data_IF_926241623482
#
_entry.id   IF_926241623482
#
_cell.length_a   1.000
_cell.length_b   1.000
_cell.length_c   1.000
_cell.angle_alpha   90.00
_cell.angle_beta   90.00
_cell.angle_gamma   90.00
#
_symmetry.space_group_name_H-M   'P 1'
#
loop_
_entity.id
_entity.type
_entity.pdbx_description
1 polymer ?
#
# COMPACT_ATOMS: atom_id res chain seq x y z
N UNK A 1 1.46 11.49 1.19
CA UNK A 1 2.05 10.86 1.97
C UNK A 1 2.59 11.77 2.82
N UNK A 2 2.82 11.18 4.19
CA UNK A 2 3.48 12.19 4.85
C UNK A 2 5.31 11.61 4.50
N UNK A 3 6.54 12.86 4.43
CA UNK A 3 7.66 12.62 4.43
C UNK A 3 8.26 12.07 5.34
N UNK A 4 7.80 11.20 5.97
CA UNK A 4 8.60 10.61 7.10
C UNK A 4 8.88 8.98 6.27
N UNK A 5 10.83 9.18 7.30
CA UNK A 5 11.45 8.15 6.89
C UNK A 5 10.89 6.81 7.75
N UNK A 6 10.60 6.39 7.17
CA UNK A 6 10.05 4.41 8.48
C UNK A 6 11.12 3.78 8.27
N UNK A 7 11.53 3.65 9.58
CA UNK A 7 12.36 2.46 10.14
C UNK A 7 12.09 1.16 10.11
N UNK A 8 12.18 0.26 9.25
CA UNK A 8 11.29 -0.79 9.60
C UNK A 8 12.31 -2.07 10.06
N UNK A 9 12.13 -3.18 11.01
CA UNK A 9 13.35 -4.13 11.54
C UNK A 9 12.86 -5.18 10.63
N UNK A 10 13.66 -5.76 10.19
CA UNK A 10 13.63 -7.32 9.15
C UNK A 10 12.99 -8.12 9.73
N UNK A 11 12.08 -9.04 8.67
CA UNK A 11 11.11 -9.94 8.85
C UNK A 11 9.74 -9.95 10.02
N UNK A 12 9.86 -8.41 10.29
CA UNK A 12 8.52 -8.25 11.14
C UNK A 12 7.52 -7.47 10.13
N UNK A 13 6.72 -7.14 10.51
CA UNK A 13 5.91 -5.94 9.45
C UNK A 13 6.02 -4.65 9.99
N UNK A 14 5.81 -3.83 8.51
CA UNK A 14 5.91 -2.63 8.63
C UNK A 14 4.64 -2.01 8.15
N UNK A 15 4.71 -0.74 8.39
CA UNK A 15 3.00 0.19 7.96
C UNK A 15 3.40 1.24 7.66
N UNK A 16 3.16 1.31 5.91
CA UNK A 16 3.61 2.54 5.29
C UNK A 16 2.17 3.61 5.42
N UNK A 17 2.33 4.74 5.94
CA UNK A 17 1.13 5.66 6.31
C UNK A 17 0.34 6.36 5.19
N UNK A 18 -0.55 6.08 4.75
CA UNK A 18 -1.16 6.91 3.66
C UNK A 18 -2.67 7.42 4.44
N UNK A 19 -2.74 8.80 4.31
CA UNK A 19 -4.07 9.26 4.81
C UNK A 19 -4.76 10.10 3.26
N UNK A 20 -5.91 10.00 3.22
CA UNK A 20 -6.59 10.76 2.56
C UNK A 20 -8.05 11.24 3.02
N UNK A 21 -8.68 12.91 2.12
CA UNK A 21 -9.76 12.59 3.17
C UNK A 21 -11.14 11.82 2.01
N UNK A 22 -11.70 10.91 2.79
CA UNK A 22 -13.12 9.77 1.99
C UNK A 22 -13.49 11.14 1.83
N UNK A 23 -14.25 10.80 0.26
CA UNK A 23 -15.61 10.78 -0.22
C UNK A 23 -16.09 10.05 0.44
N UNK A 24 -17.91 10.90 0.76
CA UNK A 24 -19.18 9.81 1.07
C UNK A 24 -19.17 8.88 0.60
N UNK A 25 -19.04 8.73 -1.45
CA UNK A 25 -18.99 7.33 -2.17
C UNK A 25 -17.97 6.95 -2.40
N UNK A 26 -17.85 6.15 -1.94
CA UNK A 26 -16.22 5.12 -2.13
C UNK A 26 -16.61 4.45 -3.41
N UNK A 27 -17.19 4.14 -4.34
CA UNK A 27 -17.63 3.36 -5.49
C UNK A 27 -16.49 3.58 -6.42
N UNK A 28 -16.20 4.64 -6.52
CA UNK A 28 -15.13 5.48 -7.71
C UNK A 28 -13.55 5.50 -6.69
N UNK A 29 -13.54 5.02 -5.96
CA UNK A 29 -12.19 5.06 -4.53
C UNK A 29 -11.03 4.21 -5.76
N UNK A 30 -9.79 4.42 -5.67
CA UNK A 30 -9.31 3.91 -6.26
C UNK A 30 -7.71 4.40 -5.60
N UNK A 31 -6.80 3.55 -5.21
CA UNK A 31 -5.61 3.56 -4.42
C UNK A 31 -4.67 2.75 -5.04
N UNK A 32 -3.35 3.20 -5.33
CA UNK A 32 -2.42 2.68 -5.86
C UNK A 32 -1.42 2.87 -5.14
N UNK A 33 -0.84 1.82 -4.61
CA UNK A 33 0.89 2.06 -4.20
C UNK A 33 1.77 1.64 -5.27
N UNK A 34 2.90 2.24 -5.54
CA UNK A 34 3.88 2.02 -6.35
C UNK A 34 5.32 2.15 -5.76
N UNK A 35 5.97 1.32 -6.59
CA UNK A 35 7.69 1.87 -6.52
C UNK A 35 7.98 3.35 -6.94
N UNK A 36 8.43 4.23 -6.42
CA UNK A 36 8.98 5.44 -6.72
C UNK A 36 9.90 5.71 -8.30
N UNK A 37 10.61 4.37 -8.02
CA UNK A 37 12.24 4.59 -8.75
C UNK A 37 11.89 3.86 -10.17
N UNK A 38 10.72 2.90 -9.97
CA UNK A 38 10.62 1.81 -11.58
C UNK A 38 8.97 1.82 -11.60
N UNK A 39 8.10 2.83 -10.78
CA UNK A 39 6.21 2.49 -11.35
C UNK A 39 6.45 1.20 -11.43
N UNK A 40 7.08 0.19 -10.40
CA UNK A 40 6.58 -0.75 -10.32
C UNK A 40 5.25 -0.92 -9.36
N UNK A 41 4.32 -1.53 -9.58
CA UNK A 41 2.74 -1.14 -9.01
C UNK A 41 2.95 -2.53 -7.42
N UNK A 42 2.83 -2.35 -6.56
CA UNK A 42 2.97 -2.83 -5.19
C UNK A 42 1.40 -3.57 -4.83
N UNK A 43 1.03 -2.62 -5.14
CA UNK A 43 -0.61 -3.13 -4.69
C UNK A 43 -1.29 -1.86 -5.53
N UNK A 44 -2.92 -2.85 -5.77
CA UNK A 44 -4.30 -1.85 -6.34
C UNK A 44 -4.98 -2.06 -6.14
N UNK A 45 -6.16 -1.41 -5.38
CA UNK A 45 -7.71 -1.37 -5.31
C UNK A 45 -8.00 -0.30 -5.51
N UNK A 46 -9.52 -0.82 -6.98
CA UNK A 46 -10.33 -0.03 -7.53
C UNK A 46 -11.50 -1.37 -8.04
N UNK A 47 -12.72 -0.21 -8.38
CA UNK A 47 -13.63 -1.44 -8.42
C UNK A 47 -14.46 -1.80 -6.98
N UNK A 48 -13.81 -1.50 -6.07
CA UNK A 48 -14.09 -2.08 -4.97
C UNK A 48 -13.52 -3.58 -4.49
N UNK A 49 -12.43 -3.77 -5.45
CA UNK A 49 -11.68 -4.54 -4.69
C UNK A 49 -10.24 -4.97 -5.27
N UNK A 50 -9.43 -5.78 -4.68
CA UNK A 50 -7.54 -5.76 -4.98
C UNK A 50 -7.64 -6.37 -6.26
N UNK A 51 -7.06 -5.63 -6.99
CA UNK A 51 -6.33 -6.06 -8.88
C UNK A 51 -5.03 -6.66 -8.15
N UNK A 52 -5.14 -8.12 -8.12
CA UNK A 52 -3.76 -8.44 -7.75
C UNK A 52 -3.41 -9.04 -9.13
N UNK A 53 -4.06 -8.94 -10.36
CA UNK A 53 -3.37 -9.60 -11.54
C UNK A 53 -1.87 -8.95 -11.85
N UNK A 54 -1.48 -7.91 -11.95
CA UNK A 54 -0.50 -7.01 -12.28
C UNK A 54 0.03 -6.66 -10.74
N UNK A 55 -0.12 -6.92 -10.08
CA UNK A 55 0.90 -7.26 -8.52
C UNK A 55 2.36 -8.18 -8.69
N UNK A 56 3.20 -7.52 -8.43
CA UNK A 56 4.64 -8.55 -8.65
C UNK A 56 4.69 -9.58 -7.81
N UNK A 57 5.37 -10.83 -7.74
CA UNK A 57 4.89 -11.75 -7.35
C UNK A 57 5.53 -11.99 -5.86
N UNK A 58 6.47 -11.08 -5.94
CA UNK A 58 7.60 -11.14 -4.95
C UNK A 58 6.60 -10.09 -3.87
N UNK A 59 5.83 -9.56 -4.15
CA UNK A 59 4.54 -8.52 -3.22
C UNK A 59 3.35 -9.46 -2.70
N UNK A 60 2.85 -10.56 -3.54
CA UNK A 60 2.18 -11.62 -3.74
C UNK A 60 1.89 -12.12 -1.87
N UNK A 61 0.83 -12.32 -1.52
CA UNK A 61 0.82 -12.73 0.02
C UNK A 61 1.54 -11.54 1.11
N UNK A 62 2.50 -10.97 1.01
CA UNK A 62 3.18 -10.03 1.97
C UNK A 62 2.40 -9.05 2.00
N UNK A 63 1.68 -8.37 0.86
CA UNK A 63 0.97 -7.04 1.43
C UNK A 63 -0.62 -6.35 1.59
N UNK A 64 -0.98 -5.77 2.35
CA UNK A 64 -2.70 -5.95 2.49
C UNK A 64 -2.79 -4.31 2.55
N UNK A 65 -3.85 -3.98 2.44
CA UNK A 65 -4.52 -2.68 2.64
C UNK A 65 -5.46 -2.64 3.92
N UNK A 66 -5.57 -1.77 4.84
CA UNK A 66 -6.69 -1.69 5.53
C UNK A 66 -8.01 -1.57 4.78
N UNK A 67 -8.83 -2.28 4.05
CA UNK A 67 -10.00 -1.56 2.97
C UNK A 67 -11.03 -1.28 3.92
N UNK A 68 -11.25 -1.76 5.33
CA UNK A 68 -12.70 -1.64 5.98
C UNK A 68 -12.00 0.23 7.00
N UNK A 69 -10.62 0.65 6.90
CA UNK A 69 -10.62 2.12 7.17
C UNK A 69 -10.45 3.03 5.79
N UNK A 70 -10.81 2.49 4.92
CA UNK A 70 -10.74 3.55 4.19
C UNK A 70 -12.19 4.53 3.70
N UNK A 71 -13.21 4.27 4.78
CA UNK A 71 -14.40 5.13 4.81
C UNK A 71 -13.85 6.00 6.06
N UNK A 72 -12.76 6.04 6.77
CA UNK A 72 -12.35 6.95 7.74
C UNK A 72 -11.03 7.53 6.96
N UNK A 73 -10.52 7.24 5.51
CA UNK A 73 -9.05 8.27 5.11
C UNK A 73 -8.18 7.51 4.98
N UNK A 74 -7.89 6.03 5.48
CA UNK A 74 -6.90 5.72 5.99
C UNK A 74 -6.77 4.47 4.73
N UNK A 75 -5.50 4.38 3.69
CA UNK A 75 -4.95 3.71 2.50
C UNK A 75 -3.73 3.52 3.37
N UNK A 76 -3.56 3.30 4.18
CA UNK A 76 -1.82 2.68 4.71
C UNK A 76 -1.69 1.50 4.07
N UNK A 77 -0.64 0.87 3.73
CA UNK A 77 0.15 -0.47 3.25
C UNK A 77 0.58 -0.82 4.38
N UNK A 78 0.02 -2.90 4.56
CA UNK A 78 1.25 -3.36 5.48
C UNK A 78 1.59 -4.15 4.45
N UNK A 79 3.02 -4.13 4.68
CA UNK A 79 4.06 -5.17 4.31
C UNK A 79 4.64 -6.35 5.87
N UNK A 80 4.26 -7.14 5.60
CA UNK A 80 4.43 -8.54 6.19
C UNK A 80 6.06 -9.17 5.91
N UNK A 81 7.16 -8.97 6.78
CA UNK A 81 8.53 -9.84 6.33
C UNK A 81 8.99 -8.80 5.93
N UNK A 82 9.42 -7.67 6.29
CA UNK A 82 10.47 -6.46 5.91
C UNK A 82 11.69 -7.40 5.38
N UNK A 83 12.11 -7.28 3.88
CA UNK A 83 13.62 -7.33 3.84
C UNK A 83 13.90 -6.37 2.75
N UNK A 84 15.34 -6.46 2.83
CA UNK A 84 16.20 -5.71 2.04
C UNK A 84 15.75 -5.21 0.77
N UNK A 85 15.11 -5.35 0.13
CA UNK A 85 14.55 -5.48 -0.94
C UNK A 85 13.19 -4.59 -0.83
N UNK A 86 12.89 -4.56 0.36
CA UNK A 86 11.53 -3.35 0.27
C UNK A 86 11.91 -1.88 1.01
N UNK A 87 13.48 -1.83 0.85
CA UNK A 87 14.13 -0.78 1.20
C UNK A 87 13.90 0.59 -0.14
N UNK A 88 12.96 1.40 0.16
CA UNK A 88 12.82 2.57 -0.98
C UNK A 88 11.86 3.48 -0.77
N UNK A 89 11.32 4.12 -1.50
CA UNK A 89 10.07 5.59 -1.66
C UNK A 89 9.45 4.88 -2.42
N UNK A 90 8.03 4.98 -1.50
CA UNK A 90 6.77 4.36 -2.13
C UNK A 90 5.84 5.86 -2.47
N UNK A 91 5.21 5.43 -3.49
CA UNK A 91 3.68 6.06 -3.69
C UNK A 91 2.72 5.77 -4.19
#
# INVERSE_FOLDING_TARGET
>A
MPNDDLIAVRGRPAILGCHFTPHPDLSSLAIVWQWQEDSQVVHSFYYEQNQLDHQSPEYHSRISLYISEFGKGNASLRIDGVGPKDVGWYL
#
